data_IF_839699516644
#
_entry.id   IF_839699516644
#
_cell.length_a   1.000
_cell.length_b   1.000
_cell.length_c   1.000
_cell.angle_alpha   90.00
_cell.angle_beta   90.00
_cell.angle_gamma   90.00
#
_symmetry.space_group_name_H-M   'P 1'
#
loop_
_entity.id
_entity.type
_entity.pdbx_description
1 polymer ?
#
# COMPACT_ATOMS: atom_id res chain seq x y z
N UNK A 1 -21.56 -26.80 7.50
CA UNK A 1 -22.32 -25.58 6.98
C UNK A 1 -21.22 -24.31 6.82
N UNK A 2 -21.56 -24.14 5.52
CA UNK A 2 -20.53 -23.08 4.63
C UNK A 2 -21.23 -21.97 4.95
N UNK A 3 -20.07 -20.70 5.50
CA UNK A 3 -20.60 -19.37 5.82
C UNK A 3 -20.13 -18.87 4.71
N UNK A 4 -21.56 -18.63 3.49
CA UNK A 4 -21.44 -17.82 2.86
C UNK A 4 -20.72 -16.25 3.27
N UNK A 5 -19.77 -16.61 2.48
CA UNK A 5 -19.21 -14.97 3.19
C UNK A 5 -19.56 -13.79 2.22
N UNK A 6 -20.41 -12.94 3.27
CA UNK A 6 -21.07 -11.73 2.62
C UNK A 6 -20.92 -11.31 1.57
N UNK A 7 -21.90 -11.10 0.34
CA UNK A 7 -21.35 -10.58 -1.00
C UNK A 7 -19.79 -9.51 -1.27
N UNK A 8 -19.26 -9.69 -1.37
CA UNK A 8 -18.12 -8.89 -0.67
C UNK A 8 -17.47 -8.54 -2.51
N UNK A 9 -18.60 -7.22 -3.06
CA UNK A 9 -18.02 -6.83 -4.06
C UNK A 9 -17.00 -6.18 -4.74
N UNK A 10 -16.05 -6.16 -5.26
CA UNK A 10 -14.75 -4.82 -5.25
C UNK A 10 -15.09 -3.46 -5.94
N UNK A 11 -15.15 -2.70 -4.79
CA UNK A 11 -14.75 -1.48 -4.89
C UNK A 11 -15.04 -0.86 -5.96
N UNK A 12 -14.09 -1.26 -6.94
CA UNK A 12 -14.08 -0.55 -8.14
C UNK A 12 -14.92 -0.87 -9.16
N UNK A 13 -14.95 -2.01 -10.01
CA UNK A 13 -15.78 -2.83 -10.74
C UNK A 13 -17.14 -3.18 -10.24
N UNK A 14 -17.48 -3.24 -9.16
CA UNK A 14 -18.68 -4.51 -8.70
C UNK A 14 -18.96 -5.83 -9.04
N UNK A 15 -17.45 -6.65 -9.19
CA UNK A 15 -17.59 -7.99 -9.57
C UNK A 15 -17.64 -8.05 -8.10
N UNK A 16 -17.72 -9.42 -8.21
CA UNK A 16 -18.00 -10.56 -6.80
C UNK A 16 -16.37 -10.84 -6.75
N UNK A 17 -16.22 -10.71 -5.47
CA UNK A 17 -14.97 -11.21 -4.83
C UNK A 17 -15.16 -12.43 -4.08
N UNK A 18 -14.45 -13.40 -4.96
CA UNK A 18 -14.91 -14.98 -4.10
C UNK A 18 -14.17 -15.22 -3.16
N UNK A 19 -12.99 -14.66 -2.96
CA UNK A 19 -11.92 -14.67 -1.61
C UNK A 19 -11.63 -13.27 -1.04
N UNK A 20 -11.26 -13.52 0.48
CA UNK A 20 -10.43 -12.21 1.22
C UNK A 20 -9.51 -12.65 1.99
N UNK A 21 -8.14 -12.71 2.13
CA UNK A 21 -7.87 -11.44 1.28
C UNK A 21 -7.76 -11.85 -0.26
N UNK A 22 -7.32 -10.29 -0.64
CA UNK A 22 -6.99 -10.54 -2.24
C UNK A 22 -5.59 -10.61 -2.61
N UNK A 23 -4.95 -11.83 -3.19
CA UNK A 23 -3.77 -12.36 -3.12
C UNK A 23 -3.21 -11.90 -4.85
N UNK A 24 -2.17 -11.10 -4.59
CA UNK A 24 -1.68 -10.89 -6.36
C UNK A 24 -0.54 -11.29 -5.94
N UNK A 25 0.53 -11.50 -6.71
CA UNK A 25 1.80 -11.54 -7.25
C UNK A 25 2.18 -10.04 -7.99
N UNK A 26 2.81 -9.19 -7.83
CA UNK A 26 3.02 -8.05 -8.53
C UNK A 26 4.52 -7.62 -8.45
N UNK A 27 5.15 -7.43 -9.20
CA UNK A 27 6.90 -7.24 -9.72
C UNK A 27 7.45 -7.87 -8.95
N UNK A 28 7.16 -9.60 -8.25
CA UNK A 28 7.70 -9.91 -7.82
C UNK A 28 7.67 -10.12 -6.01
N UNK A 29 6.28 -9.30 -5.37
CA UNK A 29 5.96 -8.99 -4.19
C UNK A 29 4.93 -9.80 -4.62
N UNK A 30 4.32 -10.19 -3.24
CA UNK A 30 3.40 -11.32 -2.65
C UNK A 30 2.06 -10.13 -2.05
N UNK A 31 0.99 -9.68 -2.67
CA UNK A 31 0.63 -8.84 -1.78
C UNK A 31 -0.64 -9.43 -1.64
N UNK A 32 -1.35 -9.23 -0.09
CA UNK A 32 -2.16 -9.86 0.83
C UNK A 32 -3.24 -8.71 1.01
N UNK A 33 -4.58 -8.06 0.04
CA UNK A 33 -4.83 -7.08 0.60
C UNK A 33 -6.79 -7.46 1.10
N UNK A 34 -6.35 -7.05 2.66
CA UNK A 34 -8.11 -7.23 3.47
C UNK A 34 -8.89 -6.22 3.44
N UNK A 35 -8.63 -4.90 2.79
CA UNK A 35 -9.34 -4.26 2.97
C UNK A 35 -8.82 -2.88 1.79
N UNK A 36 -9.27 -2.36 0.99
CA UNK A 36 -10.84 -2.33 0.75
C UNK A 36 -11.23 -3.64 -0.20
N UNK A 37 -11.88 -4.17 -0.67
CA UNK A 37 -12.49 -5.21 -1.12
C UNK A 37 -12.43 -4.92 -2.93
N UNK A 38 -11.39 -5.27 -3.52
CA UNK A 38 -10.77 -5.91 -4.52
C UNK A 38 -10.95 -6.93 -5.34
N UNK A 39 -11.07 -7.07 -6.67
CA UNK A 39 -10.93 -7.95 -7.40
C UNK A 39 -9.34 -7.95 -7.64
N UNK A 40 -8.53 -9.19 -7.86
CA UNK A 40 -7.55 -9.24 -8.55
C UNK A 40 -6.65 -8.22 -9.60
N UNK A 41 -7.78 -8.55 -10.89
CA UNK A 41 -7.62 -7.18 -11.82
C UNK A 41 -7.76 -5.55 -11.52
N UNK A 42 -8.71 -5.40 -10.49
CA UNK A 42 -8.88 -4.32 -9.97
C UNK A 42 -7.29 -3.85 -9.52
N UNK A 43 -6.99 -4.57 -8.24
CA UNK A 43 -5.68 -4.31 -7.47
C UNK A 43 -4.55 -4.26 -8.05
N UNK A 44 -4.30 -4.95 -9.56
CA UNK A 44 -3.02 -5.26 -10.49
C UNK A 44 -3.50 -3.51 -11.13
N UNK A 45 -4.12 -2.93 -11.96
CA UNK A 45 -4.46 -1.87 -12.41
C UNK A 45 -3.85 -1.00 -11.09
N UNK A 46 -4.42 -1.19 -10.20
CA UNK A 46 -4.26 0.21 -8.86
C UNK A 46 -2.51 -0.10 -8.81
N UNK A 47 -1.95 -0.87 -8.61
CA UNK A 47 -0.60 -1.54 -8.26
C UNK A 47 0.53 -0.75 -9.34
N UNK A 48 -0.43 -1.03 -10.63
CA UNK A 48 0.27 -0.29 -11.79
C UNK A 48 0.32 1.27 -11.85
N UNK A 49 -1.00 2.18 -11.70
CA UNK A 49 -1.37 3.14 -11.70
C UNK A 49 -0.72 4.30 -10.79
N UNK A 50 -0.77 3.13 -9.41
CA UNK A 50 -0.55 4.28 -8.32
C UNK A 50 0.88 3.66 -7.26
N UNK A 51 1.61 2.90 -7.66
CA UNK A 51 2.64 2.18 -6.94
C UNK A 51 3.45 3.35 -7.12
N UNK A 52 4.16 3.69 -6.13
CA UNK A 52 5.31 4.73 -5.95
C UNK A 52 6.83 3.89 -5.78
N UNK A 53 7.84 4.08 -6.07
CA UNK A 53 9.10 3.84 -5.70
C UNK A 53 9.98 4.27 -4.07
N UNK A 54 10.64 3.03 -3.93
CA UNK A 54 11.23 3.06 -2.47
C UNK A 54 12.50 4.14 -2.44
N UNK A 55 12.81 5.53 -1.88
CA UNK A 55 13.87 6.29 -1.85
C UNK A 55 14.88 5.77 -1.41
N UNK A 56 14.94 4.51 -0.60
CA UNK A 56 16.26 3.94 -0.19
C UNK A 56 16.58 2.58 -0.62
N UNK A 57 15.45 1.67 -1.43
CA UNK A 57 16.30 0.61 -2.12
C UNK A 57 15.63 0.41 -3.42
N UNK A 58 15.19 1.71 -4.09
CA UNK A 58 14.38 2.10 -5.19
C UNK A 58 13.21 0.25 -5.93
N UNK A 59 13.22 -0.47 -5.36
CA UNK A 59 12.17 -1.30 -5.30
C UNK A 59 10.56 -0.84 -5.36
N UNK A 60 10.01 -1.30 -5.96
CA UNK A 60 8.46 -0.61 -5.85
C UNK A 60 7.43 -0.65 -4.56
N UNK A 61 6.30 0.32 -4.07
CA UNK A 61 5.35 0.47 -2.78
C UNK A 61 4.63 0.36 -3.30
N UNK A 62 4.08 -0.89 -3.35
CA UNK A 62 2.36 -1.03 -3.58
C UNK A 62 1.58 0.27 -2.96
N UNK A 63 0.13 0.68 -3.88
CA UNK A 63 -0.97 1.26 -2.88
C UNK A 63 -1.51 -0.11 -1.67
N UNK A 64 -1.88 0.84 -0.78
CA UNK A 64 -2.24 0.22 0.73
C UNK A 64 -0.84 -0.05 1.22
N UNK A 65 -0.22 -0.20 1.69
CA UNK A 65 0.69 -0.41 1.65
C UNK A 65 1.26 0.95 3.21
N UNK A 66 1.92 0.51 4.63
CA UNK A 66 2.04 1.93 5.48
C UNK A 66 3.53 2.34 4.63
N UNK A 67 4.02 3.13 4.86
CA UNK A 67 5.28 3.74 4.30
C UNK A 67 5.96 4.87 5.43
N UNK A 68 7.06 4.77 5.31
CA UNK A 68 8.05 5.90 6.02
C UNK A 68 8.14 6.75 5.46
N UNK A 69 7.89 8.50 5.51
CA UNK A 69 7.98 9.48 5.07
C UNK A 69 9.00 10.76 4.95
N UNK A 70 10.01 10.65 4.12
CA UNK A 70 11.35 11.45 4.25
C UNK A 70 10.63 12.79 3.46
N UNK A 71 10.78 13.92 4.07
CA UNK A 71 10.61 15.03 3.61
C UNK A 71 11.99 15.93 3.36
N UNK A 72 11.74 16.25 1.90
CA UNK A 72 12.67 16.89 1.05
C UNK A 72 13.00 18.20 1.47
N UNK A 73 14.31 18.74 1.45
CA UNK A 73 14.00 20.43 1.57
C UNK A 73 13.35 20.90 0.53
N UNK A 74 13.16 20.42 -0.35
CA UNK A 74 12.06 21.52 -1.34
C UNK A 74 10.89 21.39 -1.11
N UNK A 75 10.56 20.74 0.13
CA UNK A 75 9.17 20.68 -0.16
C UNK A 75 8.20 19.25 -0.79
N UNK A 76 8.95 18.55 -0.78
CA UNK A 76 8.41 16.93 -1.66
C UNK A 76 8.61 15.92 -0.40
N UNK A 77 7.87 15.32 -0.67
CA UNK A 77 7.76 13.84 0.28
C UNK A 77 8.41 12.68 -0.46
N UNK A 78 9.26 12.23 -0.08
CA UNK A 78 9.90 10.49 -0.81
C UNK A 78 9.28 9.92 0.62
N UNK A 79 8.57 8.34 -0.17
CA UNK A 79 8.01 7.51 0.86
C UNK A 79 9.57 6.39 0.81
N UNK A 80 9.74 5.58 1.49
CA UNK A 80 10.34 4.34 1.50
C UNK A 80 9.26 3.02 2.58
N UNK A 81 10.19 1.97 2.13
CA UNK A 81 9.20 0.73 2.70
C UNK A 81 9.36 0.65 4.46
N UNK A 82 8.14 0.52 4.88
CA UNK A 82 8.12 -0.05 6.55
C UNK A 82 8.85 -1.11 6.83
N UNK A 83 9.76 -1.30 6.24
CA UNK A 83 10.96 -2.45 6.50
C UNK A 83 12.52 -2.33 7.34
N UNK A 84 12.79 -3.40 8.28
CA UNK A 84 14.30 -2.48 9.20
C UNK A 84 15.38 -1.68 8.13
N UNK A 85 15.51 -2.45 7.23
CA UNK A 85 16.32 -2.38 6.20
C UNK A 85 15.98 -0.75 5.18
N UNK A 86 14.82 -0.67 4.89
CA UNK A 86 14.21 0.78 4.48
C UNK A 86 14.12 1.87 5.56
N UNK A 87 14.33 1.81 6.76
CA UNK A 87 14.15 2.42 8.23
C UNK A 87 14.67 2.81 8.22
N UNK A 88 16.17 2.65 8.05
CA UNK A 88 17.39 3.08 8.74
C UNK A 88 17.61 4.67 8.38
N UNK A 89 17.45 4.98 7.33
CA UNK A 89 17.27 6.18 7.29
C UNK A 89 16.46 7.53 7.67
N UNK A 90 15.86 6.78 9.09
CA UNK A 90 15.88 7.85 10.11
C UNK A 90 14.25 8.60 9.74
N UNK A 91 13.05 7.87 9.37
CA UNK A 91 11.91 8.37 8.89
C UNK A 91 10.88 8.57 10.68
N UNK A 92 11.25 9.80 10.83
CA UNK A 92 10.15 10.37 12.05
C UNK A 92 8.83 10.35 11.80
N UNK A 93 8.47 10.38 10.29
CA UNK A 93 7.22 10.40 9.63
C UNK A 93 6.86 9.07 9.05
N UNK A 94 5.28 8.80 8.98
CA UNK A 94 4.86 7.42 8.97
C UNK A 94 3.11 7.94 8.24
N UNK A 95 3.15 7.10 7.09
CA UNK A 95 2.06 7.31 6.51
C UNK A 95 1.18 5.96 6.16
N UNK A 96 0.55 6.25 5.35
CA UNK A 96 -0.37 4.93 4.17
C UNK A 96 -0.61 5.26 2.95
N UNK A 97 0.26 4.47 1.95
CA UNK A 97 0.06 5.26 1.05
C UNK A 97 -1.04 4.66 -0.17
N UNK A 98 -1.94 5.15 -0.57
CA UNK A 98 -3.32 4.83 -0.96
C UNK A 98 -3.50 4.76 -2.76
N UNK A 99 -3.95 5.33 -3.18
CA UNK A 99 -4.35 5.41 -4.82
C UNK A 99 -3.95 6.92 -5.19
N UNK A 100 -2.25 6.67 -5.05
CA UNK A 100 -1.75 8.16 -5.08
C UNK A 100 -1.93 8.94 -4.41
N UNK A 101 -2.02 8.94 -2.75
CA UNK A 101 -2.07 9.91 -2.43
C UNK A 101 -1.16 9.33 -0.91
N UNK A 102 -0.79 10.13 0.08
CA UNK A 102 -0.33 9.69 1.24
C UNK A 102 -1.69 10.14 2.07
N UNK A 103 -2.09 9.06 3.13
CA UNK A 103 -3.45 9.06 4.30
C UNK A 103 -2.24 9.11 5.49
N UNK A 104 -3.15 9.73 6.54
CA UNK A 104 -2.67 9.18 7.92
C UNK A 104 -1.66 9.52 8.31
N UNK A 105 -0.86 10.87 7.64
CA UNK A 105 0.58 11.19 8.24
C UNK A 105 0.45 11.52 9.62
N UNK A 106 1.54 10.54 10.26
CA UNK A 106 1.67 11.28 11.12
C UNK A 106 3.02 11.22 11.81
N UNK A 107 3.79 12.52 12.63
CA UNK A 107 4.82 12.30 13.10
C UNK A 107 5.24 11.60 14.45
N UNK A 108 5.83 10.74 14.70
CA UNK A 108 6.23 10.38 16.00
C UNK A 108 7.61 11.15 16.17
N UNK A 109 7.35 11.89 17.59
CA UNK A 109 7.94 12.94 18.28
C UNK A 109 8.68 11.94 19.09
N UNK A 110 10.17 12.07 19.11
CA UNK A 110 10.77 10.95 19.65
C UNK A 110 11.10 11.64 21.35
N UNK A 111 10.47 11.04 22.33
CA UNK A 111 10.53 11.47 23.19
C UNK A 111 12.30 10.73 24.02
#
# INVERSE_FOLDING_TARGET
MGHRIADSSCVECGLEVLSLPTTLEFRGQEIHLFHPVLCARCLENICERYSTSCANCGETIPPYSQVGVLKENGGGNQFVHMTTSCLTVGSAFHGYWGKGKLHNFVEIEAC
#
